data_IF_663732200855
#
_entry.id   IF_663732200855
#
_cell.length_a   1.000
_cell.length_b   1.000
_cell.length_c   1.000
_cell.angle_alpha   90.00
_cell.angle_beta   90.00
_cell.angle_gamma   90.00
#
_symmetry.space_group_name_H-M   'P 1'
#
loop_
_entity.id
_entity.type
_entity.pdbx_description
1 polymer ?
#
# COMPACT_ATOMS: atom_id res chain seq x y z
N UNK A 1 -22.33 -2.28 41.74
CA UNK A 1 -21.81 -1.56 40.64
C UNK A 1 -20.46 -0.81 40.34
N UNK A 2 -19.14 -1.41 40.22
CA UNK A 2 -18.02 -1.45 40.31
C UNK A 2 -17.63 -1.02 38.74
N UNK A 3 -17.65 0.37 38.30
CA UNK A 3 -16.90 1.11 37.38
C UNK A 3 -15.80 -0.03 37.30
N UNK A 4 -15.00 -0.68 36.23
CA UNK A 4 -14.16 -0.73 36.06
C UNK A 4 -13.05 0.20 35.56
N UNK A 5 -12.25 0.75 36.36
CA UNK A 5 -11.29 2.07 35.43
C UNK A 5 -10.38 1.42 34.90
N UNK A 6 -10.67 2.29 33.63
CA UNK A 6 -9.83 2.77 32.59
C UNK A 6 -8.83 1.15 31.66
N UNK A 7 -9.89 0.32 31.21
CA UNK A 7 -9.48 -0.92 30.66
C UNK A 7 -8.08 -0.22 29.40
N UNK A 8 -6.95 -0.70 29.69
CA UNK A 8 -5.85 0.04 28.91
C UNK A 8 -6.24 -0.56 27.50
N UNK A 9 -6.87 0.20 26.30
CA UNK A 9 -7.01 -0.23 25.56
C UNK A 9 -5.86 -0.92 24.79
N UNK A 10 -6.43 -2.20 23.86
CA UNK A 10 -6.02 -3.08 23.48
C UNK A 10 -4.63 -2.36 22.38
N UNK A 11 -3.67 -2.79 22.10
CA UNK A 11 -2.59 -1.36 21.52
C UNK A 11 -2.94 -1.55 19.66
N UNK A 12 -3.51 -2.86 19.78
CA UNK A 12 -4.14 -3.21 18.39
C UNK A 12 -4.89 -1.81 17.60
N UNK A 13 -5.88 -1.61 18.20
CA UNK A 13 -6.88 -0.33 17.97
C UNK A 13 -6.66 0.62 17.47
N UNK A 14 -5.41 1.21 18.31
CA UNK A 14 -4.84 2.10 18.22
C UNK A 14 -3.85 2.20 16.60
N UNK A 15 -3.57 1.25 16.32
CA UNK A 15 -2.90 0.78 15.47
C UNK A 15 -3.73 0.98 13.91
N UNK A 16 -4.93 0.79 14.19
CA UNK A 16 -5.61 0.69 12.93
C UNK A 16 -5.93 1.67 12.65
N UNK A 17 -6.55 2.97 13.77
CA UNK A 17 -7.05 4.41 13.34
C UNK A 17 -5.92 5.22 13.04
N UNK A 18 -4.69 4.91 13.68
CA UNK A 18 -3.22 5.74 12.98
C UNK A 18 -3.16 5.85 11.50
N UNK A 19 -3.21 4.47 10.86
CA UNK A 19 -3.41 3.95 9.36
C UNK A 19 -4.65 4.83 8.86
N UNK A 20 -5.61 5.14 9.42
CA UNK A 20 -6.38 5.73 8.63
C UNK A 20 -6.53 7.22 8.71
N UNK A 21 -5.62 7.79 9.45
CA UNK A 21 -5.45 9.02 10.52
C UNK A 21 -3.98 8.95 8.76
N UNK A 22 -2.96 8.62 9.09
CA UNK A 22 -2.64 8.64 7.68
C UNK A 22 -2.58 8.63 6.54
N UNK A 23 -3.56 7.60 6.60
CA UNK A 23 -4.38 7.83 4.86
C UNK A 23 -4.44 9.65 4.79
N UNK A 24 -5.65 9.66 5.60
CA UNK A 24 -6.17 11.04 5.45
C UNK A 24 -4.98 12.28 5.20
N UNK A 25 -3.68 11.64 5.79
CA UNK A 25 -3.16 13.45 5.68
C UNK A 25 -1.95 12.75 4.24
N UNK A 26 -1.82 11.71 4.17
CA UNK A 26 -1.10 11.07 2.90
C UNK A 26 -1.39 11.65 1.50
N UNK A 27 -2.97 11.63 1.56
CA UNK A 27 -3.73 11.94 0.37
C UNK A 27 -3.45 13.42 0.05
N UNK A 28 -3.58 14.61 1.03
CA UNK A 28 -3.84 15.64 0.14
C UNK A 28 -1.89 15.58 -0.02
N UNK A 29 -0.89 15.53 0.87
CA UNK A 29 0.56 15.41 0.41
C UNK A 29 0.72 15.08 -0.92
N UNK A 30 -0.05 13.84 -1.52
CA UNK A 30 0.27 13.37 -2.66
C UNK A 30 -0.24 13.83 -3.52
N UNK A 31 -1.66 14.32 -3.77
CA UNK A 31 -2.20 15.31 -5.00
C UNK A 31 -1.13 16.62 -4.93
N UNK A 32 -0.75 17.52 -3.78
CA UNK A 32 -0.05 18.72 -4.20
C UNK A 32 1.42 18.25 -4.69
N UNK A 33 1.78 17.15 -4.46
CA UNK A 33 3.39 16.90 -5.38
C UNK A 33 3.07 16.47 -6.07
N UNK A 34 1.70 15.51 -6.68
CA UNK A 34 1.89 14.97 -8.12
C UNK A 34 1.18 16.21 -9.51
N UNK A 35 0.76 17.63 -8.73
CA UNK A 35 1.06 18.50 -9.38
C UNK A 35 2.25 18.89 -9.79
N UNK A 36 3.13 19.24 -9.05
CA UNK A 36 4.42 19.67 -8.95
C UNK A 36 5.06 18.60 -10.29
N UNK A 37 5.16 17.49 -10.40
CA UNK A 37 5.79 16.00 -10.96
C UNK A 37 4.77 16.00 -12.47
N UNK A 38 3.86 16.57 -12.34
CA UNK A 38 2.77 16.46 -13.77
C UNK A 38 4.14 17.55 -14.41
N UNK A 39 4.01 16.79 -16.04
CA UNK A 39 5.11 17.40 -17.25
C UNK A 39 3.83 18.71 -17.83
N UNK A 40 2.95 19.01 -17.59
CA UNK A 40 1.65 19.99 -17.85
C UNK A 40 1.34 20.78 -17.35
N UNK A 41 0.88 21.82 -17.34
CA UNK A 41 0.41 22.60 -16.95
C UNK A 41 -1.38 22.78 -17.86
N UNK A 42 -2.54 22.99 -17.01
CA UNK A 42 -3.81 23.77 -17.53
C UNK A 42 -3.83 24.65 -17.46
N UNK A 43 -4.03 25.96 -18.73
CA UNK A 43 -3.98 27.04 -18.89
C UNK A 43 -5.52 27.92 -19.23
N UNK A 44 -6.49 27.69 -18.10
CA UNK A 44 -7.84 27.83 -18.44
C UNK A 44 -8.10 29.28 -18.33
N UNK A 45 -7.42 30.11 -17.81
CA UNK A 45 -7.26 31.63 -17.56
C UNK A 45 -6.85 32.51 -18.54
N UNK A 46 -5.19 32.07 -19.52
CA UNK A 46 -4.53 32.93 -20.13
C UNK A 46 -3.59 34.02 -19.32
N UNK A 47 -3.98 34.14 -17.91
CA UNK A 47 -2.79 34.49 -17.00
C UNK A 47 -2.49 33.78 -16.02
N UNK A 48 -0.70 34.35 -16.37
CA UNK A 48 0.17 33.01 -15.63
C UNK A 48 0.02 32.79 -13.85
N UNK A 49 -0.56 34.05 -13.47
CA UNK A 49 -0.97 33.91 -11.40
C UNK A 49 -1.79 33.22 -11.39
N UNK A 50 -3.39 33.27 -12.35
CA UNK A 50 -4.58 32.55 -12.07
C UNK A 50 -4.49 31.05 -12.66
N UNK A 51 -3.21 30.71 -13.50
CA UNK A 51 -3.18 29.27 -14.04
C UNK A 51 -2.23 28.80 -13.02
N UNK A 52 -1.56 29.44 -12.51
CA UNK A 52 -0.43 29.08 -11.22
C UNK A 52 -1.12 28.44 -9.86
N UNK A 53 -2.26 29.53 -9.62
CA UNK A 53 -3.31 29.64 -8.28
C UNK A 53 -4.21 27.78 -8.75
N UNK A 54 -4.81 27.91 -10.23
CA UNK A 54 -5.73 26.59 -10.56
C UNK A 54 -4.80 25.46 -10.63
N UNK A 55 -3.56 25.08 -11.04
CA UNK A 55 -2.27 23.90 -11.10
C UNK A 55 -2.20 23.68 -9.67
N UNK A 56 -1.37 24.70 -8.83
CA UNK A 56 -0.77 24.04 -7.53
C UNK A 56 -1.64 24.39 -6.11
N UNK A 57 -2.68 25.03 -6.62
CA UNK A 57 -3.83 25.34 -5.41
C UNK A 57 -5.55 24.39 -5.22
N UNK A 58 -5.51 24.92 -6.63
CA UNK A 58 -7.31 24.46 -7.00
C UNK A 58 -7.23 23.19 -7.23
N UNK A 59 -6.42 22.51 -8.38
CA UNK A 59 -6.38 20.80 -8.78
C UNK A 59 -6.17 20.37 -7.25
N UNK A 60 -5.25 20.58 -7.07
CA UNK A 60 -4.93 19.80 -5.39
C UNK A 60 -5.73 19.68 -4.34
N UNK A 61 -6.50 20.80 -3.94
CA UNK A 61 -7.59 20.32 -3.16
C UNK A 61 -8.68 19.89 -3.52
N UNK A 62 -9.28 20.14 -5.10
CA UNK A 62 -10.22 19.81 -5.08
C UNK A 62 -9.95 18.13 -5.30
N UNK A 63 -9.08 17.44 -5.93
CA UNK A 63 -8.95 16.16 -5.83
C UNK A 63 -8.50 15.71 -4.17
N UNK A 64 -7.45 16.04 -3.02
CA UNK A 64 -7.84 15.81 -1.74
C UNK A 64 -8.95 16.01 -1.06
N UNK A 65 -9.97 16.96 -1.29
CA UNK A 65 -10.90 17.12 -0.60
C UNK A 65 -11.50 15.92 -0.46
N UNK A 66 -11.85 15.52 -2.45
CA UNK A 66 -12.45 14.18 -2.92
C UNK A 66 -12.34 13.02 -1.49
N UNK A 67 -11.00 12.92 -1.61
CA UNK A 67 -10.36 11.55 -1.02
C UNK A 67 -10.18 11.43 0.51
N UNK A 68 -10.21 12.70 1.20
CA UNK A 68 -10.36 12.95 2.29
C UNK A 68 -12.02 12.67 3.06
N UNK A 69 -12.74 13.12 2.01
CA UNK A 69 -14.66 13.09 2.49
C UNK A 69 -14.57 11.52 2.51
N UNK A 70 -14.05 10.68 1.22
CA UNK A 70 -14.74 9.27 0.93
C UNK A 70 -14.07 8.39 2.65
N UNK A 71 -12.32 9.21 2.70
CA UNK A 71 -12.06 8.37 3.92
C UNK A 71 -12.90 8.90 5.35
N UNK A 72 -13.06 10.12 5.37
CA UNK A 72 -13.93 10.28 6.72
C UNK A 72 -15.31 9.55 6.55
N UNK A 73 -15.63 9.58 5.24
CA UNK A 73 -16.98 9.27 5.52
C UNK A 73 -17.17 6.95 5.84
N UNK A 74 -15.32 6.83 5.63
CA UNK A 74 -16.01 5.28 5.49
C UNK A 74 -14.98 4.93 6.72
N UNK A 75 -14.39 6.05 7.55
CA UNK A 75 -13.44 5.90 8.73
C UNK A 75 -13.52 4.61 9.08
N UNK A 76 -14.63 4.18 9.58
CA UNK A 76 -14.47 3.08 10.81
C UNK A 76 -14.48 1.77 9.93
N UNK A 77 -15.36 1.50 8.60
CA UNK A 77 -15.04 0.53 7.88
C UNK A 77 -13.87 0.29 7.05
N UNK A 78 -13.01 1.17 6.91
CA UNK A 78 -11.06 1.40 6.41
C UNK A 78 -10.30 1.04 7.99
N UNK A 79 -10.99 1.52 9.01
CA UNK A 79 -10.03 0.82 9.91
C UNK A 79 -10.50 -0.79 10.30
N UNK A 80 -11.85 -0.78 10.20
CA UNK A 80 -12.40 -2.45 10.37
C UNK A 80 -11.51 -3.20 9.25
N UNK A 81 -11.19 -2.84 7.91
CA UNK A 81 -10.56 -3.59 6.71
C UNK A 81 -9.65 -3.55 7.57
N UNK A 82 -8.43 -2.80 7.77
CA UNK A 82 -6.66 -2.93 8.07
C UNK A 82 -7.26 -4.23 9.19
N UNK A 83 -7.72 -4.07 10.53
CA UNK A 83 -8.30 -5.61 11.28
C UNK A 83 -8.25 -6.79 10.96
N UNK A 84 -9.56 -6.71 9.86
CA UNK A 84 -9.29 -7.96 9.24
C UNK A 84 -8.40 -8.43 7.93
N UNK A 85 -7.69 -7.60 7.54
CA UNK A 85 -6.54 -7.53 6.58
C UNK A 85 -5.37 -8.36 7.68
N UNK A 86 -4.84 -7.40 9.12
CA UNK A 86 -3.96 -8.40 9.79
C UNK A 86 -4.92 -9.60 9.94
N UNK A 87 -6.19 -10.01 10.15
CA UNK A 87 -6.31 -11.27 11.01
C UNK A 87 -5.86 -11.85 9.24
N UNK A 88 -6.69 -11.78 8.43
CA UNK A 88 -6.94 -12.64 7.51
C UNK A 88 -5.08 -13.12 6.83
N UNK A 89 -4.27 -11.82 6.57
CA UNK A 89 -2.88 -11.75 6.42
C UNK A 89 -2.00 -12.24 7.61
N UNK A 90 -2.49 -12.50 8.93
CA UNK A 90 -1.57 -12.97 10.17
C UNK A 90 -0.37 -14.40 9.78
N UNK A 91 -1.62 -14.88 8.70
CA UNK A 91 -0.98 -16.28 8.50
C UNK A 91 0.57 -15.76 7.61
N UNK A 92 0.46 -14.84 6.27
CA UNK A 92 1.65 -14.36 6.03
C UNK A 92 2.56 -14.04 6.21
N UNK A 93 3.38 -13.98 6.13
CA UNK A 93 5.07 -14.04 6.82
C UNK A 93 4.93 -12.51 6.26
N UNK A 94 5.66 -11.52 7.55
CA UNK A 94 5.83 -10.00 7.15
C UNK A 94 6.40 -9.81 6.16
N UNK A 95 7.54 -10.27 5.62
CA UNK A 95 8.30 -10.11 4.00
C UNK A 95 7.52 -9.37 3.15
N UNK A 96 6.36 -10.81 3.00
CA UNK A 96 5.99 -10.72 1.60
C UNK A 96 4.95 -9.37 1.82
N UNK A 97 3.99 -9.26 3.25
CA UNK A 97 3.31 -8.38 2.97
C UNK A 97 3.53 -7.56 3.49
N UNK A 98 5.31 -6.78 3.59
CA UNK A 98 5.81 -5.62 3.43
C UNK A 98 6.14 -5.58 1.70
N UNK A 99 6.51 -6.45 1.36
CA UNK A 99 6.89 -6.05 -0.04
C UNK A 99 5.50 -6.06 -0.96
N UNK A 100 4.86 -6.57 -0.46
CA UNK A 100 3.41 -6.30 -1.82
C UNK A 100 2.79 -5.66 -1.62
N UNK A 101 2.66 -4.89 0.39
CA UNK A 101 2.33 -3.45 0.59
C UNK A 101 3.01 -2.61 -0.59
N UNK A 102 4.34 -2.82 -0.25
CA UNK A 102 5.18 -1.17 -1.40
C UNK A 102 5.10 -1.33 -2.79
N UNK A 103 5.01 -2.68 -2.96
CA UNK A 103 4.23 -2.60 -4.54
C UNK A 103 3.25 -2.16 -5.27
N UNK A 104 1.96 -2.55 -3.97
CA UNK A 104 0.92 -2.20 -4.18
C UNK A 104 0.59 -0.57 -3.86
N UNK A 105 1.47 0.07 -3.46
CA UNK A 105 1.63 1.12 -2.68
C UNK A 105 2.19 1.94 -3.94
N UNK A 106 2.95 1.26 -4.75
CA UNK A 106 3.34 1.87 -5.71
C UNK A 106 2.64 1.85 -7.11
N UNK A 107 1.86 0.85 -7.49
CA UNK A 107 1.24 0.68 -8.10
C UNK A 107 -0.06 1.48 -7.93
N UNK A 108 -0.87 1.70 -6.70
CA UNK A 108 -1.48 2.76 -6.32
C UNK A 108 -1.00 4.47 -6.57
N UNK A 109 0.12 4.48 -6.86
CA UNK A 109 0.86 6.43 -6.79
C UNK A 109 0.86 6.33 -7.94
N UNK A 110 1.31 5.53 -8.64
CA UNK A 110 2.41 5.75 -9.89
C UNK A 110 0.99 5.03 -11.20
N UNK A 111 0.50 4.46 -11.07
CA UNK A 111 -0.84 4.09 -11.83
C UNK A 111 -2.15 4.94 -11.45
N UNK A 112 -2.85 4.26 -10.59
CA UNK A 112 -4.02 4.19 -10.62
C UNK A 112 -4.68 5.42 -9.81
N UNK A 113 -4.18 6.35 -9.00
CA UNK A 113 -4.44 7.68 -8.37
C UNK A 113 -4.46 8.53 -9.74
N UNK A 114 -3.37 8.86 -10.26
CA UNK A 114 -3.21 9.63 -11.32
C UNK A 114 -4.57 9.58 -12.41
N UNK A 115 -4.88 8.25 -12.63
CA UNK A 115 -6.07 8.52 -13.58
C UNK A 115 -7.35 8.11 -13.12
N UNK A 116 -7.31 7.31 -11.91
CA UNK A 116 -8.84 7.34 -11.46
C UNK A 116 -9.33 8.22 -10.57
N UNK A 117 -8.08 9.35 -9.91
CA UNK A 117 -8.78 10.91 -9.39
C UNK A 117 -9.70 11.61 -10.26
N UNK A 118 -9.67 12.11 -11.19
CA UNK A 118 -10.26 13.03 -11.44
C UNK A 118 -12.15 12.26 -11.63
N UNK A 119 -12.34 11.03 -12.29
CA UNK A 119 -13.52 10.22 -12.44
C UNK A 119 -13.67 10.30 -10.77
N UNK A 120 -13.13 9.88 -9.90
CA UNK A 120 -13.17 10.17 -8.18
C UNK A 120 -14.21 11.37 -7.92
N UNK A 121 -13.29 12.44 -8.29
CA UNK A 121 -13.16 13.34 -8.17
C UNK A 121 -14.85 14.10 -8.22
N UNK A 122 -15.67 13.48 -9.36
CA UNK A 122 -16.59 13.96 -9.95
C UNK A 122 -17.63 12.98 -8.86
N UNK A 123 -17.58 11.57 -9.02
CA UNK A 123 -18.68 10.77 -8.29
C UNK A 123 -18.43 10.83 -6.66
N UNK A 124 -17.78 11.23 -6.65
CA UNK A 124 -16.95 11.46 -5.09
C UNK A 124 -17.78 12.62 -4.42
N UNK A 125 -17.54 14.08 -4.93
CA UNK A 125 -18.04 15.40 -5.17
C UNK A 125 -19.56 15.27 -5.88
N UNK A 126 -20.17 14.19 -6.01
CA UNK A 126 -21.55 14.12 -6.25
C UNK A 126 -22.21 13.04 -4.81
N UNK A 127 -21.66 12.24 -4.40
CA UNK A 127 -22.11 11.24 -3.62
C UNK A 127 -21.92 12.02 -1.82
N UNK A 128 -20.70 13.04 -2.10
CA UNK A 128 -20.87 13.74 -0.34
C UNK A 128 -21.74 14.81 -0.46
N UNK A 129 -21.95 15.83 -1.61
CA UNK A 129 -23.27 16.90 -1.48
C UNK A 129 -24.06 16.03 -1.45
N UNK A 130 -24.87 15.05 -1.95
CA UNK A 130 -26.11 14.27 -1.43
C UNK A 130 -25.69 13.93 0.22
N UNK A 131 -24.76 13.45 0.55
CA UNK A 131 -24.87 12.81 2.10
C UNK A 131 -24.96 14.40 3.11
N UNK A 132 -24.24 15.45 2.45
CA UNK A 132 -23.99 16.58 3.34
C UNK A 132 -25.67 17.16 3.65
N UNK A 133 -26.27 16.80 2.38
CA UNK A 133 -27.65 17.72 2.51
C UNK A 133 -28.24 16.63 2.90
N UNK A 134 -28.99 15.56 3.01
CA UNK A 134 -29.87 14.55 3.49
C UNK A 134 -29.42 14.50 5.46
N UNK A 135 -28.38 14.64 5.45
CA UNK A 135 -28.09 14.64 6.90
C UNK A 135 -28.37 16.43 7.73
N UNK A 136 -28.21 17.32 6.66
CA UNK A 136 -28.03 19.05 7.03
C UNK A 136 -29.67 19.19 6.79
N UNK A 137 -30.08 19.05 5.66
CA UNK A 137 -31.01 19.91 5.33
C UNK A 137 -32.94 19.09 5.49
N UNK A 138 -32.65 17.52 4.84
CA UNK A 138 -33.82 16.84 5.47
C UNK A 138 -33.64 16.58 6.88
N UNK A 139 -32.48 16.13 7.33
CA UNK A 139 -32.20 15.88 9.31
C UNK A 139 -32.63 16.62 9.97
N UNK A 140 -31.97 18.00 9.69
CA UNK A 140 -31.79 19.28 10.80
C UNK A 140 -33.07 20.54 10.47
N UNK A 141 -33.33 20.26 8.89
CA UNK A 141 -34.05 21.46 8.68
C UNK A 141 -35.36 21.23 8.41
N UNK A 142 -35.92 20.00 8.18
CA UNK A 142 -36.97 19.56 8.31
C UNK A 142 -37.53 20.37 6.60
N UNK A 143 -36.40 20.34 5.71
CA UNK A 143 -37.05 21.17 4.35
C UNK A 143 -37.76 20.13 3.48
N UNK A 144 -38.84 20.77 2.80
CA UNK A 144 -39.37 19.72 1.79
C UNK A 144 -38.93 19.85 0.53
N UNK A 145 -39.96 19.41 -0.26
CA UNK A 145 -39.52 18.74 -2.05
C UNK A 145 -38.40 20.35 -2.42
N UNK A 146 -38.72 21.53 -2.12
CA UNK A 146 -37.60 22.61 -2.50
C UNK A 146 -36.30 22.44 -2.20
N UNK A 147 -35.96 21.95 -1.00
CA UNK A 147 -34.37 21.93 -0.91
C UNK A 147 -34.14 20.99 -1.54
N UNK A 148 -34.70 19.45 -1.99
CA UNK A 148 -34.59 18.68 -2.82
C UNK A 148 -34.17 18.96 -3.98
N UNK A 149 -34.76 20.11 -4.54
CA UNK A 149 -34.46 20.67 -5.62
C UNK A 149 -32.72 21.33 -5.43
N UNK A 150 -32.78 22.26 -4.64
CA UNK A 150 -31.83 23.20 -4.17
C UNK A 150 -30.26 22.47 -4.03
N UNK A 151 -30.41 21.36 -3.55
CA UNK A 151 -29.77 19.96 -3.37
C UNK A 151 -29.29 19.85 -4.67
N UNK A 152 -29.72 19.44 -5.68
CA UNK A 152 -29.72 19.01 -6.81
C UNK A 152 -28.63 20.04 -7.50
N UNK A 153 -29.27 21.38 -7.47
CA UNK A 153 -28.41 22.61 -8.29
C UNK A 153 -27.02 22.69 -7.18
N UNK A 154 -26.91 22.80 -5.91
CA UNK A 154 -25.94 22.49 -5.33
C UNK A 154 -24.92 21.39 -5.23
N UNK A 155 -25.03 19.88 -5.90
CA UNK A 155 -24.59 19.05 -5.76
C UNK A 155 -24.00 19.47 -7.45
N UNK A 156 -25.22 19.59 -8.09
CA UNK A 156 -24.47 19.88 -9.45
C UNK A 156 -23.40 21.34 -9.58
N UNK A 157 -23.53 22.37 -9.47
CA UNK A 157 -22.67 23.57 -9.05
C UNK A 157 -21.56 23.25 -8.61
N UNK A 158 -21.23 22.12 -7.54
CA UNK A 158 -20.26 21.45 -6.95
C UNK A 158 -19.29 20.53 -7.79
N UNK A 159 -20.29 19.97 -8.52
CA UNK A 159 -19.60 19.04 -9.26
C UNK A 159 -18.87 19.40 -11.11
N UNK A 160 -19.33 21.12 -11.24
CA UNK A 160 -18.79 21.70 -12.52
C UNK A 160 -17.46 21.51 -12.58
N UNK A 161 -16.43 21.66 -10.87
CA UNK A 161 -15.71 22.18 -11.19
C UNK A 161 -14.69 21.06 -10.86
N UNK A 162 -15.17 19.91 -10.42
CA UNK A 162 -14.52 18.39 -10.56
C UNK A 162 -14.49 17.98 -12.02
N UNK A 163 -15.71 18.13 -12.75
CA UNK A 163 -15.80 17.77 -14.39
C UNK A 163 -15.08 18.39 -15.49
N UNK A 164 -14.82 20.02 -14.80
CA UNK A 164 -14.11 20.87 -15.93
C UNK A 164 -12.61 20.17 -15.37
N UNK A 165 -12.11 20.12 -14.57
CA UNK A 165 -10.51 19.22 -14.31
C UNK A 165 -10.14 18.02 -14.82
N UNK A 166 -11.33 17.10 -15.00
CA UNK A 166 -11.29 16.20 -15.37
C UNK A 166 -11.67 16.13 -17.37
N UNK A 167 -12.29 16.84 -17.38
CA UNK A 167 -12.14 16.99 -19.11
C UNK A 167 -10.68 17.67 -19.76
N UNK A 168 -10.27 18.62 -18.69
CA UNK A 168 -8.80 19.31 -18.76
C UNK A 168 -8.05 18.20 -19.11
N UNK A 169 -8.22 17.29 -18.14
CA UNK A 169 -6.96 15.75 -17.93
C UNK A 169 -7.18 15.12 -19.02
N UNK A 170 -8.62 14.92 -19.65
CA UNK A 170 -8.52 13.72 -20.11
C UNK A 170 -7.67 13.72 -21.76
N UNK A 171 -6.74 14.92 -22.52
CA UNK A 171 -6.62 14.92 -23.36
C UNK A 171 -5.03 14.51 -23.37
N UNK A 172 -4.63 14.53 -21.61
CA UNK A 172 -3.08 14.63 -21.44
C UNK A 172 -3.05 13.38 -20.51
N UNK A 173 -3.94 12.85 -21.03
CA UNK A 173 -4.18 11.34 -20.34
C UNK A 173 -2.97 9.74 -20.83
N UNK A 174 -2.41 10.46 -21.69
CA UNK A 174 -1.46 9.82 -22.53
C UNK A 174 -0.16 10.18 -22.28
N UNK A 175 0.07 11.35 -21.91
CA UNK A 175 1.11 12.11 -21.75
C UNK A 175 1.74 11.88 -20.11
N UNK A 176 0.33 12.00 -19.35
CA UNK A 176 0.32 10.86 -18.00
C UNK A 176 1.32 9.47 -17.96
N UNK A 177 0.47 9.12 -18.51
CA UNK A 177 1.05 7.53 -18.81
C UNK A 177 2.24 7.37 -19.62
N UNK A 178 2.98 8.12 -20.71
CA UNK A 178 3.82 7.86 -20.95
C UNK A 178 4.92 8.07 -20.03
N UNK A 179 4.76 8.99 -18.97
CA UNK A 179 5.62 9.48 -17.94
C UNK A 179 5.90 8.65 -16.90
N UNK A 180 4.57 7.92 -16.63
CA UNK A 180 4.65 6.83 -15.42
C UNK A 180 5.48 5.66 -16.34
N UNK A 181 5.28 5.42 -17.60
CA UNK A 181 6.15 4.32 -18.47
C UNK A 181 7.62 4.43 -18.57
N UNK A 182 7.75 5.80 -18.61
CA UNK A 182 9.57 6.36 -18.45
C UNK A 182 10.34 6.63 -17.10
N UNK A 183 9.53 6.86 -16.48
CA UNK A 183 9.46 6.64 -14.78
C UNK A 183 10.03 5.27 -14.59
N UNK A 184 9.07 3.95 -14.81
CA UNK A 184 9.35 2.60 -14.52
C UNK A 184 10.74 2.18 -14.92
N UNK A 185 11.90 3.08 -16.08
CA UNK A 185 12.93 3.04 -16.57
C UNK A 185 13.96 3.83 -16.26
N UNK A 186 13.10 4.47 -14.82
CA UNK A 186 14.46 5.61 -14.09
C UNK A 186 15.15 4.92 -12.93
N UNK A 187 16.02 5.54 -12.85
CA UNK A 187 17.43 5.55 -11.94
C UNK A 187 16.16 5.18 -10.57
N UNK A 188 15.28 5.97 -10.02
CA UNK A 188 14.91 5.59 -8.39
C UNK A 188 13.89 4.87 -8.65
N UNK A 189 13.37 3.85 -9.89
CA UNK A 189 12.49 3.05 -9.97
C UNK A 189 13.26 2.34 -9.46
N UNK A 190 14.47 2.01 -9.68
CA UNK A 190 15.52 0.60 -9.54
C UNK A 190 15.86 0.85 -8.46
N UNK A 191 16.17 1.78 -7.98
CA UNK A 191 16.53 2.19 -6.13
C UNK A 191 15.21 1.63 -5.04
N UNK A 192 14.13 2.07 -5.58
CA UNK A 192 13.08 1.57 -4.85
C UNK A 192 12.29 0.48 -4.55
N UNK A 193 12.84 -0.71 -5.86
CA UNK A 193 12.31 -2.11 -6.16
C UNK A 193 13.97 -2.67 -5.13
N UNK A 194 15.17 -2.09 -5.95
CA UNK A 194 16.13 -2.63 -5.23
C UNK A 194 16.04 -2.64 -3.61
N UNK A 195 15.58 -1.52 -2.85
CA UNK A 195 15.56 -1.79 -1.41
C UNK A 195 14.34 -2.79 -0.84
N UNK A 196 13.38 -2.49 -1.73
CA UNK A 196 12.60 -3.27 -1.10
C UNK A 196 12.80 -5.17 -1.37
N UNK A 197 13.66 -5.30 -2.51
CA UNK A 197 14.28 -6.69 -2.76
C UNK A 197 15.35 -6.63 -1.45
N UNK A 198 16.12 -6.38 -1.16
CA UNK A 198 17.12 -6.27 -0.25
C UNK A 198 16.45 -6.54 0.54
N UNK A 199 15.21 -6.09 1.44
CA UNK A 199 13.96 -6.39 2.92
C UNK A 199 13.69 -7.54 2.74
N UNK A 200 13.27 -7.97 1.31
CA UNK A 200 12.63 -9.62 1.15
C UNK A 200 13.73 -10.71 1.68
N UNK A 201 14.93 -10.23 0.78
CA UNK A 201 16.00 -11.23 0.93
C UNK A 201 16.60 -11.48 2.24
N UNK A 202 16.78 -10.36 2.93
CA UNK A 202 17.16 -10.53 4.50
C UNK A 202 16.33 -11.19 5.33
N UNK A 203 15.04 -10.69 4.90
CA UNK A 203 14.12 -11.22 5.56
C UNK A 203 13.71 -13.00 5.30
N UNK A 204 14.27 -13.10 4.07
CA UNK A 204 14.09 -14.46 3.60
C UNK A 204 14.82 -15.50 4.19
N UNK A 205 16.45 -14.94 5.06
CA UNK A 205 17.69 -15.57 5.25
C UNK A 205 16.90 -15.48 6.47
N UNK A 206 16.65 -14.74 7.27
CA UNK A 206 15.99 -14.94 9.15
C UNK A 206 15.19 -16.29 9.18
N UNK A 207 14.34 -16.09 7.99
CA UNK A 207 12.99 -17.49 8.11
C UNK A 207 13.75 -18.81 8.71
N UNK A 208 14.52 -19.59 8.05
CA UNK A 208 15.12 -20.70 8.92
C UNK A 208 14.86 -20.59 10.56
N UNK A 209 16.08 -19.60 10.59
CA UNK A 209 16.41 -19.56 11.92
C UNK A 209 15.00 -19.18 12.76
N UNK A 210 13.76 -18.52 12.62
CA UNK A 210 12.70 -18.94 12.97
C UNK A 210 11.77 -20.01 13.00
N UNK A 211 12.07 -20.52 12.06
CA UNK A 211 11.30 -22.16 11.36
C UNK A 211 12.00 -23.32 12.38
N UNK A 212 13.15 -22.51 13.54
CA UNK A 212 14.34 -24.04 13.89
C UNK A 212 13.87 -23.29 15.00
N UNK A 213 13.31 -22.73 15.60
CA UNK A 213 12.69 -22.46 17.05
C UNK A 213 11.40 -22.55 16.93
N UNK A 214 10.99 -22.51 15.53
CA UNK A 214 9.48 -22.73 16.42
C UNK A 214 9.48 -24.42 16.34
N UNK A 215 10.25 -24.88 15.69
CA UNK A 215 9.95 -26.34 15.73
C UNK A 215 10.76 -26.68 16.96
N UNK A 216 11.13 -26.29 17.46
CA UNK A 216 11.71 -27.00 18.88
C UNK A 216 10.88 -26.48 20.19
N UNK A 217 9.93 -25.38 19.68
CA UNK A 217 8.62 -25.10 20.79
C UNK A 217 8.16 -26.42 20.58
N UNK A 218 7.55 -26.38 19.16
CA UNK A 218 6.35 -27.81 19.20
C UNK A 218 7.04 -29.15 19.58
N UNK A 219 8.36 -29.13 19.50
CA UNK A 219 9.09 -30.64 20.19
C UNK A 219 8.86 -30.69 22.59
N UNK A 220 9.27 -29.43 22.31
CA UNK A 220 9.05 -29.11 23.84
C UNK A 220 7.70 -29.22 24.34
N UNK A 221 6.36 -28.94 23.56
CA UNK A 221 5.26 -28.53 24.26
C UNK A 221 4.87 -30.26 23.86
N UNK A 222 5.20 -31.19 23.33
CA UNK A 222 4.65 -32.46 22.78
C UNK A 222 5.06 -33.13 23.63
N UNK A 223 6.86 -33.17 23.95
CA UNK A 223 7.15 -33.64 25.40
C UNK A 223 6.89 -32.94 26.71
N UNK A 224 7.20 -31.97 27.31
CA UNK A 224 7.01 -31.80 28.46
C UNK A 224 5.49 -30.83 28.70
N UNK A 225 4.97 -30.63 27.67
CA UNK A 225 3.63 -30.22 28.03
C UNK A 225 3.67 -28.21 27.89
N UNK A 226 5.00 -27.78 28.18
CA UNK A 226 5.14 -26.24 28.30
C UNK A 226 6.22 -26.23 27.35
N UNK A 227 6.66 -24.70 27.29
CA UNK A 227 7.42 -24.41 26.55
C UNK A 227 8.27 -23.21 26.94
N UNK A 228 9.89 -24.04 27.17
CA UNK A 228 11.05 -23.77 27.60
C UNK A 228 12.04 -22.92 26.63
N UNK A 229 11.76 -23.07 25.64
CA UNK A 229 12.74 -22.35 24.83
C UNK A 229 11.89 -20.87 24.06
N UNK A 230 12.18 -19.59 24.52
CA UNK A 230 11.28 -18.58 24.01
C UNK A 230 12.18 -17.82 22.57
N UNK A 231 11.77 -17.87 21.49
CA UNK A 231 12.36 -17.44 20.41
C UNK A 231 12.90 -16.14 20.66
N UNK A 232 14.43 -15.88 20.21
CA UNK A 232 14.86 -14.53 20.90
C UNK A 232 14.11 -12.96 19.75
N UNK A 233 13.31 -13.52 19.20
CA UNK A 233 12.63 -12.52 18.06
C UNK A 233 13.38 -11.04 17.89
N UNK A 234 13.74 -9.99 19.26
CA UNK A 234 14.41 -8.93 18.92
C UNK A 234 15.90 -9.55 18.78
N UNK A 235 16.56 -10.01 18.61
CA UNK A 235 17.75 -10.34 18.27
C UNK A 235 18.17 -11.18 16.83
N UNK A 236 16.94 -12.27 16.35
CA UNK A 236 16.94 -12.22 14.99
C UNK A 236 16.13 -11.18 13.96
N UNK A 237 15.33 -10.22 14.54
CA UNK A 237 15.08 -9.26 14.06
C UNK A 237 16.40 -7.94 13.67
N UNK A 238 17.15 -7.73 14.59
CA UNK A 238 18.39 -7.37 14.96
C UNK A 238 19.59 -7.64 13.51
N UNK A 239 19.61 -8.95 13.64
CA UNK A 239 20.33 -10.02 12.31
C UNK A 239 19.57 -9.55 11.40
N UNK A 240 18.35 -9.37 11.30
CA UNK A 240 17.78 -9.22 9.27
C UNK A 240 18.17 -7.62 8.98
N UNK A 241 17.97 -6.73 10.41
CA UNK A 241 18.21 -5.14 9.97
C UNK A 241 19.86 -5.09 9.69
N UNK A 242 20.59 -5.97 10.40
CA UNK A 242 21.99 -6.03 9.95
C UNK A 242 22.30 -6.22 8.00
N UNK A 243 21.83 -7.63 7.97
CA UNK A 243 21.67 -8.11 7.06
C UNK A 243 21.30 -7.21 5.67
N UNK A 244 19.94 -6.42 6.09
CA UNK A 244 19.18 -5.73 5.24
C UNK A 244 20.36 -4.27 4.51
N UNK A 245 20.94 -3.59 5.69
CA UNK A 245 21.91 -2.60 5.56
C UNK A 245 23.35 -3.12 4.67
N UNK A 246 23.38 -4.51 5.02
CA UNK A 246 24.85 -4.57 4.40
C UNK A 246 24.41 -5.16 3.09
N UNK A 247 23.01 -5.82 2.41
CA UNK A 247 22.35 -5.42 1.00
C UNK A 247 21.94 -4.61 0.37
N UNK A 248 22.06 -3.48 0.95
CA UNK A 248 21.52 -2.17 0.34
C UNK A 248 22.79 -1.20 -0.01
N UNK A 249 23.99 -1.27 0.99
CA UNK A 249 25.32 -0.97 0.79
C UNK A 249 25.41 -1.70 -0.95
N UNK A 250 25.73 -3.21 -1.20
CA UNK A 250 26.16 -3.83 -2.47
C UNK A 250 25.30 -4.17 -3.36
N UNK A 251 23.74 -3.68 -3.19
CA UNK A 251 22.95 -3.61 -4.41
C UNK A 251 22.93 -1.96 -5.11
N UNK A 252 22.53 -1.06 -3.97
CA UNK A 252 22.48 0.03 -4.74
C UNK A 252 22.97 0.47 -5.28
N UNK A 253 22.80 1.48 -6.69
CA UNK A 253 23.85 2.07 -7.41
C UNK A 253 24.38 3.66 -6.37
N UNK A 254 25.63 4.05 -6.47
CA UNK A 254 25.89 5.38 -6.37
C UNK A 254 24.66 6.49 -6.66
N UNK A 255 23.76 6.78 -5.31
CA UNK A 255 23.14 7.70 -5.14
C UNK A 255 23.98 9.25 -5.42
N UNK A 256 23.11 9.93 -7.14
CA UNK A 256 24.05 11.18 -7.42
C UNK A 256 23.47 12.74 -6.31
N UNK A 257 24.05 12.97 -5.69
CA UNK A 257 23.60 14.06 -4.52
C UNK A 257 24.14 15.70 -5.47
N UNK A 258 23.65 16.56 -5.07
CA UNK A 258 24.06 17.96 -5.28
C UNK A 258 25.89 18.44 -4.67
N UNK A 259 26.28 17.15 -3.43
CA UNK A 259 27.64 17.22 -3.44
C UNK A 259 28.25 16.49 -4.04
N UNK A 260 28.17 15.36 -4.76
CA UNK A 260 28.90 14.57 -5.68
C UNK A 260 28.55 13.24 -5.71
N UNK A 261 28.83 12.19 -5.49
CA UNK A 261 28.50 10.83 -5.55
C UNK A 261 28.24 10.01 -4.31
N UNK A 262 26.90 9.62 -3.91
CA UNK A 262 27.82 8.51 -2.55
C UNK A 262 28.14 6.95 -2.74
N UNK A 263 29.70 7.38 -2.49
CA UNK A 263 30.51 5.91 -2.95
C UNK A 263 30.56 4.72 -2.09
N UNK A 264 29.71 5.20 -1.03
CA UNK A 264 29.39 4.11 -0.10
C UNK A 264 28.70 2.59 -0.66
N UNK A 265 27.98 2.65 -2.15
CA UNK A 265 27.40 2.14 -2.61
C UNK A 265 27.99 1.22 -4.04
N UNK A 266 28.12 -0.08 -3.52
CA UNK A 266 29.19 -0.75 -4.50
C UNK A 266 28.30 -1.36 -5.57
N UNK A 267 26.82 -1.05 -6.37
CA UNK A 267 26.79 -1.27 -7.39
C UNK A 267 26.44 -2.61 -7.69
N UNK A 268 26.04 -3.79 -7.24
CA UNK A 268 26.33 -4.84 -7.37
C UNK A 268 25.29 -5.48 -7.62
N UNK A 269 24.30 -5.39 -8.28
CA UNK A 269 23.37 -5.97 -8.92
C UNK A 269 22.76 -7.74 -9.34
N UNK A 270 24.11 -7.74 -9.84
CA UNK A 270 24.43 -8.86 -10.01
C UNK A 270 24.50 -9.99 -9.51
N UNK A 271 25.33 -9.56 -7.82
CA UNK A 271 25.14 -10.52 -7.18
C UNK A 271 23.74 -11.06 -6.43
N UNK A 272 22.83 -9.96 -6.44
CA UNK A 272 21.81 -10.23 -6.17
C UNK A 272 20.68 -11.35 -7.13
N UNK A 273 20.85 -11.21 -8.52
CA UNK A 273 20.33 -11.39 -9.87
C UNK A 273 21.03 -12.60 -10.04
N UNK A 274 22.02 -12.99 -9.25
CA UNK A 274 23.07 -14.33 -9.74
C UNK A 274 22.70 -15.37 -8.79
N UNK A 275 23.15 -14.79 -7.54
CA UNK A 275 23.12 -15.41 -5.95
C UNK A 275 22.15 -15.40 -5.24
N UNK A 276 22.08 -13.98 -4.27
CA UNK A 276 21.41 -13.78 -3.19
C UNK A 276 19.64 -14.15 -3.26
N UNK A 277 19.24 -13.82 -4.27
CA UNK A 277 17.84 -14.24 -4.69
C UNK A 277 18.00 -15.58 -5.23
N UNK A 278 18.31 -16.70 -5.80
CA UNK A 278 18.30 -17.66 -6.05
C UNK A 278 18.33 -18.64 -4.62
N UNK A 279 19.46 -18.15 -3.40
CA UNK A 279 19.54 -18.69 -2.77
C UNK A 279 18.37 -18.62 -1.64
N UNK A 280 17.81 -17.03 -1.18
CA UNK A 280 16.71 -16.86 -0.63
C UNK A 280 15.53 -17.46 -1.02
N UNK A 281 15.19 -17.68 -2.64
CA UNK A 281 14.00 -18.65 -2.76
C UNK A 281 14.77 -20.44 -2.92
N UNK A 282 15.66 -20.55 -2.98
CA UNK A 282 15.52 -22.50 -2.26
C UNK A 282 15.48 -21.84 -1.27
N UNK A 283 15.73 -21.28 -0.13
CA UNK A 283 15.39 -21.47 1.41
C UNK A 283 13.76 -21.03 1.65
N UNK A 284 13.33 -20.77 0.75
CA UNK A 284 11.66 -20.33 0.65
C UNK A 284 11.09 -21.64 0.21
N UNK A 285 11.63 -22.30 -0.42
CA UNK A 285 11.10 -23.55 -1.14
C UNK A 285 11.50 -24.97 -0.41
N UNK A 286 12.47 -24.85 0.46
CA UNK A 286 12.70 -25.85 1.70
C UNK A 286 11.87 -25.63 2.68
N UNK A 287 11.66 -24.17 3.20
CA UNK A 287 10.33 -24.29 3.99
C UNK A 287 9.44 -24.79 3.98
N UNK A 288 9.02 -24.69 2.46
CA UNK A 288 7.86 -25.37 1.89
C UNK A 288 7.33 -26.10 1.32
N UNK A 289 8.28 -27.29 1.52
CA UNK A 289 8.95 -28.81 1.10
C UNK A 289 8.28 -28.81 2.38
N UNK A 290 9.10 -28.89 3.63
CA UNK A 290 9.23 -29.10 5.03
C UNK A 290 8.52 -29.34 5.84
N UNK A 291 6.98 -28.34 5.52
CA UNK A 291 6.34 -27.68 6.05
C UNK A 291 5.16 -28.85 5.43
N UNK A 292 5.22 -29.06 4.16
CA UNK A 292 4.27 -30.06 3.11
C UNK A 292 4.69 -31.47 4.08
N UNK A 293 5.69 -31.70 4.12
CA UNK A 293 6.53 -33.14 4.46
C UNK A 293 5.29 -33.29 6.08
N UNK A 294 5.66 -32.14 7.29
CA UNK A 294 5.35 -32.24 8.54
C UNK A 294 3.99 -31.97 8.69
N UNK A 295 3.10 -31.92 7.82
CA UNK A 295 1.59 -31.96 7.68
C UNK A 295 1.21 -31.28 8.85
N UNK A 296 1.56 -29.75 8.80
CA UNK A 296 1.60 -28.78 10.09
C UNK A 296 0.37 -27.99 9.18
N UNK A 297 -1.25 -28.02 10.03
CA UNK A 297 -2.29 -27.78 9.81
C UNK A 297 -2.71 -26.26 9.87
N UNK A 298 -2.23 -25.99 10.89
CA UNK A 298 -2.84 -24.88 12.07
C UNK A 298 -2.26 -23.98 11.93
N UNK A 299 -2.25 -22.58 12.00
CA UNK A 299 -1.81 -20.84 12.01
C UNK A 299 -0.39 -21.08 12.69
N UNK A 300 0.64 -21.49 12.23
CA UNK A 300 2.17 -21.33 12.63
C UNK A 300 2.21 -19.93 11.54
N UNK A 301 3.52 -19.10 11.63
CA UNK A 301 4.27 -17.97 11.28
C UNK A 301 4.60 -18.16 9.68
N UNK A 302 4.15 -19.34 8.58
CA UNK A 302 4.18 -19.86 7.23
C UNK A 302 2.47 -19.84 7.12
N UNK A 303 1.80 -19.10 6.08
CA UNK A 303 0.78 -19.37 6.15
C UNK A 303 -0.04 -20.19 5.08
N UNK A 304 -1.46 -20.07 4.74
CA UNK A 304 -1.83 -21.68 3.85
C UNK A 304 -1.71 -21.08 2.87
N UNK A 305 -2.56 -22.01 1.76
CA UNK A 305 -2.12 -22.70 0.44
C UNK A 305 -2.34 -20.94 -0.16
N UNK A 306 -3.22 -19.82 0.12
CA UNK A 306 -2.81 -18.64 -0.74
C UNK A 306 -1.48 -17.91 -0.43
N UNK A 307 -0.47 -18.21 0.43
CA UNK A 307 0.45 -18.17 0.57
C UNK A 307 1.44 -18.85 -0.54
N UNK A 308 1.22 -19.78 -0.33
CA UNK A 308 2.12 -20.97 -1.30
C UNK A 308 1.65 -20.03 -2.88
N UNK A 309 0.43 -20.04 -3.06
CA UNK A 309 0.40 -19.24 -4.75
C UNK A 309 0.65 -18.10 -4.80
N UNK A 310 0.78 -17.12 -3.84
CA UNK A 310 1.31 -16.12 -3.78
C UNK A 310 2.90 -15.92 -4.49
N UNK A 311 3.75 -16.62 -2.97
CA UNK A 311 4.79 -16.90 -3.69
C UNK A 311 5.22 -17.48 -4.62
N UNK A 312 4.51 -18.30 -5.08
CA UNK A 312 4.15 -19.13 -6.88
C UNK A 312 4.66 -18.20 -8.28
N UNK A 313 3.31 -17.20 -7.98
CA UNK A 313 3.47 -16.66 -8.41
C UNK A 313 4.80 -15.19 -8.07
N UNK A 314 5.25 -15.31 -7.09
CA UNK A 314 6.01 -13.97 -6.99
C UNK A 314 7.85 -14.83 -7.54
N UNK A 315 7.93 -16.21 -7.41
CA UNK A 315 8.98 -16.79 -7.56
C UNK A 315 8.80 -16.66 -9.37
N UNK A 316 7.68 -16.34 -10.29
CA UNK A 316 7.67 -16.47 -11.54
C UNK A 316 8.19 -14.65 -12.02
N UNK A 317 7.57 -13.79 -11.39
CA UNK A 317 7.92 -12.45 -11.60
C UNK A 317 9.47 -12.50 -11.59
N UNK A 318 10.27 -12.83 -10.64
CA UNK A 318 11.49 -13.24 -10.30
C UNK A 318 12.17 -13.58 -11.69
N UNK A 319 11.83 -14.68 -12.01
CA UNK A 319 12.44 -15.28 -12.72
C UNK A 319 12.13 -14.25 -14.39
N UNK A 320 11.16 -14.14 -14.55
CA UNK A 320 10.91 -12.94 -15.48
C UNK A 320 11.60 -11.84 -15.71
N UNK A 321 12.30 -11.07 -14.63
CA UNK A 321 12.31 -9.60 -14.81
C UNK A 321 13.55 -9.33 -15.45
N UNK A 322 13.81 -10.64 -15.58
CA UNK A 322 15.18 -10.76 -16.40
C UNK A 322 14.88 -10.60 -18.23
N UNK A 323 13.90 -10.96 -18.49
CA UNK A 323 13.72 -11.03 -19.60
C UNK A 323 12.73 -10.04 -20.72
N UNK A 324 12.03 -9.32 -20.08
CA UNK A 324 11.24 -8.22 -20.75
C UNK A 324 10.81 -7.71 -19.60
N UNK A 325 10.49 -5.85 -19.88
CA UNK A 325 10.03 -4.87 -19.15
C UNK A 325 8.49 -5.03 -19.07
N UNK A 326 7.91 -5.72 -20.09
CA UNK A 326 6.63 -5.74 -20.53
C UNK A 326 5.68 -7.01 -19.42
N UNK A 327 6.88 -8.04 -19.59
CA UNK A 327 6.40 -9.02 -18.35
C UNK A 327 6.58 -8.25 -17.01
N UNK A 328 7.33 -7.88 -16.32
CA UNK A 328 7.32 -7.48 -15.43
C UNK A 328 6.27 -6.37 -14.96
N UNK A 329 6.02 -5.52 -16.03
CA UNK A 329 4.67 -4.37 -15.61
C UNK A 329 3.75 -5.49 -15.79
N UNK A 330 3.36 -6.10 -16.31
CA UNK A 330 2.34 -7.20 -16.33
C UNK A 330 1.90 -7.74 -15.10
N UNK A 331 2.87 -8.80 -14.42
CA UNK A 331 3.24 -9.22 -13.39
C UNK A 331 3.11 -8.18 -12.19
N UNK A 332 4.03 -6.96 -12.19
CA UNK A 332 3.27 -6.27 -10.76
C UNK A 332 1.64 -5.54 -10.95
N UNK A 333 0.98 -5.56 -12.19
CA UNK A 333 0.10 -5.19 -11.82
C UNK A 333 -0.97 -6.31 -11.81
N UNK A 334 -0.58 -7.60 -12.00
CA UNK A 334 -1.54 -9.31 -11.57
C UNK A 334 -1.12 -9.33 -9.98
N UNK A 335 -0.34 -8.67 -9.32
CA UNK A 335 -0.03 -8.92 -8.13
C UNK A 335 -1.00 -7.64 -7.40
N UNK A 336 -0.90 -6.48 -8.03
CA UNK A 336 -1.51 -5.63 -7.35
C UNK A 336 -3.20 -5.89 -7.41
N UNK A 337 -3.59 -6.46 -8.57
CA UNK A 337 -5.27 -6.85 -8.70
C UNK A 337 -5.39 -7.88 -8.01
N UNK A 338 -4.57 -8.77 -7.16
CA UNK A 338 -4.95 -9.81 -6.38
C UNK A 338 -5.19 -8.86 -5.23
N UNK A 339 -3.93 -8.10 -4.84
CA UNK A 339 -3.89 -7.57 -3.48
C UNK A 339 -4.99 -6.54 -3.64
N UNK A 340 -5.60 -5.71 -4.64
CA UNK A 340 -6.53 -5.20 -4.34
C UNK A 340 -8.04 -6.03 -4.87
N UNK A 341 -8.34 -7.01 -4.59
CA UNK A 341 -9.15 -8.12 -4.76
C UNK A 341 -9.61 -8.17 -3.78
N UNK A 342 -8.33 -8.57 -2.49
CA UNK A 342 -8.10 -9.00 -1.45
C UNK A 342 -8.69 -8.13 -0.72
N UNK A 343 -8.39 -6.61 -0.68
CA UNK A 343 -8.67 -5.39 -0.03
C UNK A 343 -10.06 -4.94 0.10
N UNK A 344 -10.42 -5.37 -1.04
CA UNK A 344 -11.72 -5.12 -1.75
C UNK A 344 -12.73 -6.05 -0.76
N UNK A 345 -12.65 -7.50 -1.14
CA UNK A 345 -13.34 -8.38 -0.33
C UNK A 345 -13.41 -8.37 1.33
N UNK A 346 -12.05 -7.60 1.86
CA UNK A 346 -12.23 -7.43 3.47
C UNK A 346 -12.86 -6.41 3.57
N UNK A 347 -12.89 -4.94 2.89
CA UNK A 347 -13.53 -3.84 2.55
C UNK A 347 -14.87 -4.29 2.43
N UNK A 348 -15.62 -4.96 1.67
CA UNK A 348 -16.84 -5.75 1.92
C UNK A 348 -17.85 -6.17 2.50
N UNK A 349 -17.09 -7.03 3.48
CA UNK A 349 -16.73 -7.62 4.90
C UNK A 349 -17.16 -6.97 5.99
N UNK A 350 -16.04 -5.65 5.76
CA UNK A 350 -15.93 -4.89 7.05
C UNK A 350 -17.05 -3.72 7.27
N UNK A 351 -17.56 -4.49 9.07
CA UNK A 351 -18.47 -3.02 9.65
C UNK A 351 -18.85 -1.78 8.81
N UNK A 352 -19.31 -1.42 8.74
CA UNK A 352 -19.94 0.35 8.81
C UNK A 352 -19.71 1.01 10.32
N UNK A 353 -20.33 -0.16 11.02
CA UNK A 353 -20.17 0.74 12.30
C UNK A 353 -18.82 0.59 13.61
N UNK A 354 -18.43 1.77 14.33
CA UNK A 354 -17.31 0.99 15.12
C UNK A 354 -17.10 -0.14 15.27
N UNK A 355 -16.25 -1.11 15.08
CA UNK A 355 -16.13 -2.66 16.00
C UNK A 355 -15.14 -2.14 17.24
N UNK A 356 -15.41 -1.97 18.44
CA UNK A 356 -14.82 -1.99 19.64
C UNK A 356 -15.19 -0.63 20.09
#
# INVERSE_FOLDING_TARGET
MGLKAGGWMSPDWLMTRVVVVAMALAAPAYFFALMFLLPFQITPFGDAFLDWLFNYLLVPSVFSTTWVALIYLNRYRLANTVHLMRETTTSVPLRWRVFYGINAAFVMVFFVLPVTTAPVAVIGGLALAGTVFYRTAVGKLGLGRLAAAATVLVAIALCILPAYIMLAFIPRYLEIWNVMLSSWSSFWFGVVYGVAQCLVNALSLGAPIHFLYYGAQQYEKGVYGDIFTETPTTRIRLAEGILFLIFLILYLPPIPTPLGEMWWFMNMPWLFTTYINWVSLAVVVIMLIIRRVLGVKDKSTMGGAANIAIVAMFLLVEIFFKTNLLVVTLVIWLAFGVFAAVVAANFMRASSREMY
#
